data_IF_500107854230
#
_entry.id   IF_500107854230
#
_cell.length_a   1.000
_cell.length_b   1.000
_cell.length_c   1.000
_cell.angle_alpha   90.00
_cell.angle_beta   90.00
_cell.angle_gamma   90.00
#
_symmetry.space_group_name_H-M   'P 1'
#
loop_
_entity.id
_entity.type
_entity.pdbx_description
1 polymer ?
#
# COMPACT_ATOMS: atom_id res chain seq x y z
N UNK A 1 -21.56 -16.97 -2.64
CA UNK A 1 -22.22 -16.34 -1.67
C UNK A 1 -22.07 -15.08 -1.21
N UNK A 2 -22.78 -13.92 -1.41
CA UNK A 2 -23.04 -12.81 -1.20
C UNK A 2 -23.25 -12.38 0.61
N UNK A 3 -21.75 -12.27 1.66
CA UNK A 3 -21.81 -12.04 2.81
C UNK A 3 -22.44 -10.40 2.72
N UNK A 4 -23.60 -10.42 3.12
CA UNK A 4 -24.77 -9.07 3.37
C UNK A 4 -24.51 -9.34 5.03
N UNK A 5 -23.14 -8.26 5.02
CA UNK A 5 -22.79 -8.03 6.48
C UNK A 5 -23.75 -7.26 7.34
N UNK A 6 -25.02 -7.17 7.96
CA UNK A 6 -25.31 -6.55 8.17
C UNK A 6 -25.33 -6.12 9.67
N UNK A 7 -24.74 -6.78 10.37
CA UNK A 7 -24.63 -6.65 11.89
C UNK A 7 -23.01 -6.43 12.36
N UNK A 8 -22.56 -5.94 13.33
CA UNK A 8 -21.02 -6.07 13.63
C UNK A 8 -20.29 -7.35 13.65
N UNK A 9 -21.05 -7.97 14.30
CA UNK A 9 -20.65 -9.57 14.55
C UNK A 9 -20.47 -10.45 13.24
N UNK A 10 -21.02 -10.15 12.14
CA UNK A 10 -21.00 -10.52 11.17
C UNK A 10 -20.12 -9.80 9.90
N UNK A 11 -19.31 -8.79 10.73
CA UNK A 11 -18.52 -7.81 9.62
C UNK A 11 -17.35 -8.62 10.27
N UNK A 12 -17.26 -8.66 11.41
CA UNK A 12 -15.83 -9.13 12.20
C UNK A 12 -15.78 -10.41 12.05
N UNK A 13 -16.85 -11.13 11.67
CA UNK A 13 -16.28 -13.23 11.18
C UNK A 13 -15.92 -12.52 9.72
N UNK A 14 -16.59 -11.89 9.03
CA UNK A 14 -15.94 -11.58 7.62
C UNK A 14 -15.20 -11.08 7.35
N UNK A 15 -14.14 -10.43 8.35
CA UNK A 15 -13.19 -10.05 8.13
C UNK A 15 -11.68 -10.63 9.02
N UNK A 16 -12.75 -11.73 10.03
CA UNK A 16 -11.73 -12.83 10.44
C UNK A 16 -11.22 -13.71 9.23
N UNK A 17 -11.83 -14.25 8.77
CA UNK A 17 -12.17 -15.13 7.59
C UNK A 17 -11.41 -14.57 6.30
N UNK A 18 -11.96 -13.79 5.45
CA UNK A 18 -11.54 -13.09 4.61
C UNK A 18 -10.41 -11.87 4.40
N UNK A 19 -10.67 -11.02 5.52
CA UNK A 19 -10.26 -9.37 5.53
C UNK A 19 -10.85 -8.57 4.97
N UNK A 20 -10.35 -7.06 5.34
CA UNK A 20 -11.18 -6.12 4.50
C UNK A 20 -11.35 -6.30 3.21
N UNK A 21 -12.23 -5.85 2.02
CA UNK A 21 -12.19 -5.61 0.78
C UNK A 21 -11.19 -5.06 0.21
N UNK A 22 -10.75 -5.77 -0.85
CA UNK A 22 -9.97 -5.73 -1.57
C UNK A 22 -9.38 -4.31 -2.36
N UNK A 23 -10.53 -4.09 -2.55
CA UNK A 23 -10.48 -1.77 -3.16
C UNK A 23 -10.17 -0.89 -1.57
N UNK A 24 -10.58 -1.63 -0.62
CA UNK A 24 -11.08 -0.84 0.73
C UNK A 24 -9.40 -0.77 1.46
N UNK A 25 -8.86 -1.75 0.88
CA UNK A 25 -7.34 -1.94 1.71
C UNK A 25 -6.71 -0.93 1.70
N UNK A 26 -6.00 -0.12 0.50
CA UNK A 26 -5.21 0.83 0.74
C UNK A 26 -5.61 2.01 1.07
N UNK A 27 -6.88 2.10 1.04
CA UNK A 27 -7.95 3.24 1.29
C UNK A 27 -7.55 3.64 2.91
N UNK A 28 -7.63 2.26 4.10
CA UNK A 28 -7.70 2.02 5.73
C UNK A 28 -6.28 2.32 5.63
N UNK A 29 -5.12 1.42 5.00
CA UNK A 29 -4.34 1.55 5.18
C UNK A 29 -3.39 3.27 4.75
N UNK A 30 -3.85 4.31 4.12
CA UNK A 30 -3.75 5.68 4.15
C UNK A 30 -3.99 6.35 5.10
N UNK A 31 -5.63 6.14 5.34
CA UNK A 31 -6.57 6.44 6.43
C UNK A 31 -5.83 6.11 8.14
N UNK A 32 -5.18 5.15 8.24
CA UNK A 32 -4.37 4.73 9.20
C UNK A 32 -2.84 5.33 9.59
N UNK A 33 -2.04 5.73 8.14
CA UNK A 33 -1.07 6.29 8.18
C UNK A 33 -1.37 8.26 8.65
N UNK A 34 -2.39 8.31 7.76
CA UNK A 34 -2.67 9.80 8.21
C UNK A 34 -2.92 10.11 9.57
N UNK A 35 -3.84 8.84 10.15
CA UNK A 35 -4.00 9.11 11.63
C UNK A 35 -2.83 9.43 12.48
N UNK A 36 -1.98 8.09 12.12
CA UNK A 36 -0.52 7.87 13.02
C UNK A 36 -0.01 9.23 12.83
N UNK A 37 0.45 9.80 11.57
CA UNK A 37 0.66 11.41 11.03
C UNK A 37 0.56 12.35 12.36
N UNK A 38 -0.88 12.11 12.32
CA UNK A 38 -1.52 13.60 12.91
C UNK A 38 -1.38 13.27 14.30
N UNK A 39 -1.46 11.96 14.91
CA UNK A 39 -0.77 11.84 16.06
C UNK A 39 0.44 12.06 16.33
N UNK A 40 1.43 11.43 15.93
CA UNK A 40 2.81 11.88 15.94
C UNK A 40 3.06 13.35 15.62
N UNK A 41 2.52 13.98 14.54
CA UNK A 41 3.20 15.33 14.52
C UNK A 41 2.27 16.30 15.71
N UNK A 42 0.84 15.83 16.36
CA UNK A 42 -0.08 17.14 17.25
C UNK A 42 -0.92 18.01 16.57
N UNK A 43 -0.43 17.69 14.85
CA UNK A 43 -1.62 18.23 13.48
C UNK A 43 -2.23 17.62 13.19
N UNK A 44 -3.76 17.91 13.65
CA UNK A 44 -4.73 16.95 12.79
C UNK A 44 -5.03 17.90 11.54
N UNK A 45 -5.18 17.28 10.22
CA UNK A 45 -5.52 17.40 9.13
C UNK A 45 -7.18 16.45 8.30
N UNK A 46 -7.85 17.36 8.40
CA UNK A 46 -9.48 16.81 8.21
C UNK A 46 -9.55 17.49 6.74
N UNK A 47 -10.45 16.75 5.82
CA UNK A 47 -11.64 17.08 5.02
C UNK A 47 -12.84 17.38 5.92
N UNK A 48 -13.17 18.49 5.53
CA UNK A 48 -14.99 18.52 6.43
C UNK A 48 -15.91 19.04 5.18
N UNK A 49 -16.97 18.82 5.38
CA UNK A 49 -18.00 19.58 4.78
C UNK A 49 -17.94 20.89 5.28
N UNK A 50 -18.72 21.67 4.48
CA UNK A 50 -19.36 23.17 4.96
C UNK A 50 -20.67 22.63 6.01
N UNK A 51 -21.44 21.42 6.08
CA UNK A 51 -22.36 21.38 6.87
C UNK A 51 -22.00 20.32 8.16
N UNK A 52 -21.15 21.28 9.50
CA UNK A 52 -20.97 21.02 10.25
C UNK A 52 -21.56 19.97 11.24
N UNK A 53 -22.93 19.41 10.41
CA UNK A 53 -23.58 18.07 11.22
C UNK A 53 -23.14 16.40 10.71
N UNK A 54 -22.43 16.92 9.92
CA UNK A 54 -21.91 15.65 9.01
C UNK A 54 -20.20 15.24 9.10
N UNK A 55 -19.87 15.80 10.15
CA UNK A 55 -18.62 15.60 10.87
C UNK A 55 -17.15 15.71 9.71
N UNK A 56 -16.23 15.01 10.19
CA UNK A 56 -14.95 14.59 9.27
C UNK A 56 -15.02 13.42 8.52
N UNK A 57 -14.73 14.26 6.86
CA UNK A 57 -14.86 13.10 5.95
C UNK A 57 -13.33 11.99 5.63
N UNK A 58 -12.29 12.61 5.57
CA UNK A 58 -10.79 12.11 4.96
C UNK A 58 -10.31 12.69 5.98
N UNK A 59 -9.41 11.64 6.57
CA UNK A 59 -8.06 12.36 7.16
C UNK A 59 -6.96 12.66 6.28
N UNK A 60 -6.20 13.44 6.47
CA UNK A 60 -5.08 13.73 5.40
C UNK A 60 -3.85 13.45 6.18
N UNK A 61 -3.02 12.89 4.95
CA UNK A 61 -2.01 13.34 6.01
C UNK A 61 -0.84 13.05 4.62
N UNK A 62 0.73 13.24 4.65
CA UNK A 62 2.03 12.79 3.66
C UNK A 62 1.24 12.23 2.15
N UNK A 63 0.43 11.44 2.13
CA UNK A 63 0.15 10.47 0.73
C UNK A 63 -0.82 11.19 0.25
N UNK A 64 -1.91 12.15 0.82
CA UNK A 64 -2.62 12.83 0.34
C UNK A 64 -2.24 13.60 -0.73
N UNK A 65 -2.79 13.85 -2.01
CA UNK A 65 -3.46 14.67 -3.06
C UNK A 65 -3.54 15.69 -2.77
N UNK A 66 -2.85 16.91 -3.61
CA UNK A 66 -3.26 18.37 -3.64
C UNK A 66 -4.27 17.85 -5.34
N UNK A 67 -4.67 19.18 -5.42
CA UNK A 67 -5.68 19.70 -6.67
C UNK A 67 -4.53 20.10 -8.06
N UNK A 68 -3.47 20.54 -7.24
CA UNK A 68 -2.39 20.86 -8.10
C UNK A 68 -1.44 19.41 -8.73
N UNK A 69 -2.14 18.02 -8.30
CA UNK A 69 -1.33 16.91 -8.43
C UNK A 69 -0.10 16.27 -7.97
N UNK A 70 0.63 16.97 -6.64
CA UNK A 70 1.16 16.88 -5.48
C UNK A 70 1.22 16.05 -4.27
N UNK A 71 2.06 15.42 -3.31
CA UNK A 71 1.81 14.94 -2.75
C UNK A 71 1.44 16.12 -1.32
N UNK A 72 0.52 15.84 -0.25
CA UNK A 72 1.17 16.86 0.85
C UNK A 72 2.23 17.29 1.69
N UNK A 73 3.32 16.41 1.19
CA UNK A 73 4.38 16.32 1.95
C UNK A 73 5.61 17.15 0.99
N UNK A 74 5.38 17.40 -0.28
CA UNK A 74 5.61 18.94 -1.08
C UNK A 74 4.85 20.16 -1.06
N UNK A 75 3.95 20.29 0.02
CA UNK A 75 3.12 21.33 0.66
C UNK A 75 4.18 21.76 1.54
N UNK A 76 4.56 22.81 2.10
CA UNK A 76 4.68 23.62 3.30
C UNK A 76 3.78 23.87 4.37
N UNK A 77 3.74 23.04 5.57
CA UNK A 77 2.75 23.77 6.26
C UNK A 77 2.79 24.75 7.17
N UNK A 78 2.86 25.94 6.92
CA UNK A 78 2.93 27.38 7.72
C UNK A 78 1.62 27.81 8.75
N UNK A 79 2.01 27.30 10.22
CA UNK A 79 1.28 27.31 11.13
C UNK A 79 1.05 28.51 11.29
N UNK A 80 0.57 29.71 11.20
CA UNK A 80 0.31 31.10 11.14
C UNK A 80 -1.48 30.97 11.66
N UNK A 81 -1.99 32.41 12.02
CA UNK A 81 -3.23 32.84 11.64
C UNK A 81 -4.01 32.67 10.69
N UNK A 82 -3.13 32.61 9.43
CA UNK A 82 -3.73 32.08 8.44
C UNK A 82 -2.76 30.70 7.97
N UNK A 83 -3.46 29.75 8.06
CA UNK A 83 -2.51 28.38 7.48
C UNK A 83 -2.41 28.63 6.22
N UNK A 84 -1.58 28.01 5.77
CA UNK A 84 -1.07 28.61 4.75
C UNK A 84 -0.18 27.00 3.93
N UNK A 85 -0.47 26.88 2.72
CA UNK A 85 0.54 25.43 2.36
C UNK A 85 0.64 25.81 1.03
N UNK A 86 1.79 26.38 0.62
CA UNK A 86 2.24 26.78 -0.21
C UNK A 86 2.58 25.29 -1.01
N UNK A 87 2.81 24.86 -2.12
CA UNK A 87 3.54 23.87 -3.21
C UNK A 87 5.05 24.15 -3.26
N UNK A 88 5.91 23.52 -2.92
CA UNK A 88 7.65 23.84 -3.47
C UNK A 88 7.38 23.82 -4.97
N UNK A 89 6.51 22.88 -5.66
CA UNK A 89 6.59 22.35 -7.47
C UNK A 89 6.04 22.95 -8.00
N UNK A 90 4.92 23.50 -7.42
CA UNK A 90 3.93 25.00 -8.34
C UNK A 90 3.13 26.06 -7.60
N UNK A 91 2.85 26.80 -8.31
CA UNK A 91 2.12 27.98 -7.94
C UNK A 91 1.17 27.50 -6.96
N UNK A 92 0.69 26.57 -6.47
CA UNK A 92 -0.43 26.24 -5.89
C UNK A 92 -0.50 27.04 -4.28
N UNK A 93 -1.10 27.97 -4.21
CA UNK A 93 -1.39 29.13 -2.50
C UNK A 93 -2.08 27.97 -1.58
N UNK A 94 -3.10 26.98 -1.44
CA UNK A 94 -3.73 26.26 -0.99
C UNK A 94 -3.56 24.87 -1.00
N UNK A 95 -3.18 23.66 -0.03
CA UNK A 95 -3.62 22.39 -0.30
C UNK A 95 -4.96 22.01 -0.47
N UNK A 96 -5.48 21.91 -1.42
CA UNK A 96 -6.88 21.22 -1.75
C UNK A 96 -7.02 19.58 -1.74
N UNK A 97 -7.45 18.64 -1.41
CA UNK A 97 -7.48 17.63 -0.98
C UNK A 97 -7.99 17.16 -2.26
N UNK A 98 -7.37 16.55 -3.14
CA UNK A 98 -8.13 15.52 -4.29
C UNK A 98 -7.81 13.89 -3.84
N UNK A 99 -8.83 13.23 -4.00
CA UNK A 99 -9.13 11.72 -4.29
C UNK A 99 -7.88 11.14 -5.50
N UNK A 100 -7.18 10.14 -5.23
CA UNK A 100 -6.78 9.47 -5.68
C UNK A 100 -6.70 8.58 -6.63
N UNK A 101 -7.90 7.28 -5.71
CA UNK A 101 -8.80 6.29 -5.89
C UNK A 101 -10.36 6.58 -6.29
N UNK A 102 -10.71 5.57 -7.21
CA UNK A 102 -12.24 5.92 -7.34
C UNK A 102 -13.10 4.99 -6.05
N UNK A 103 -11.96 4.28 -5.37
CA UNK A 103 -12.99 4.19 -4.46
C UNK A 103 -13.22 4.81 -3.36
N UNK A 104 -12.27 5.70 -3.29
CA UNK A 104 -12.45 6.71 -2.38
C UNK A 104 -13.77 7.75 -2.41
N UNK A 105 -14.44 7.45 -3.79
CA UNK A 105 -15.64 8.76 -4.05
C UNK A 105 -16.81 7.63 -4.42
N UNK A 106 -16.73 6.56 -3.87
CA UNK A 106 -17.66 5.32 -3.58
C UNK A 106 -18.36 4.83 -5.46
N UNK A 107 -16.68 5.32 -6.38
CA UNK A 107 -16.76 4.65 -7.73
C UNK A 107 -15.76 3.07 -7.82
N UNK A 108 -16.02 2.25 -6.75
CA UNK A 108 -15.25 1.39 -6.59
C UNK A 108 -15.71 0.20 -7.31
N UNK A 109 -16.80 0.44 -8.23
CA UNK A 109 -17.05 -0.26 -9.18
C UNK A 109 -16.08 -0.57 -10.48
N UNK A 110 -15.47 0.99 -10.83
CA UNK A 110 -14.68 1.18 -11.98
C UNK A 110 -12.80 0.10 -12.23
N UNK A 111 -12.58 -0.05 -11.22
CA UNK A 111 -11.07 -1.34 -11.25
C UNK A 111 -12.02 -2.49 -11.66
N UNK A 112 -13.06 -2.85 -11.75
CA UNK A 112 -13.32 -4.31 -12.13
C UNK A 112 -13.57 -4.12 -13.56
N UNK A 113 -13.97 -3.15 -14.16
CA UNK A 113 -13.44 -2.72 -15.55
C UNK A 113 -12.65 -3.45 -16.43
N UNK A 114 -12.86 -4.09 -17.41
CA UNK A 114 -11.44 -4.73 -18.00
C UNK A 114 -10.70 -3.34 -18.74
N UNK A 115 -9.74 -3.27 -18.60
CA UNK A 115 -8.53 -2.59 -19.55
C UNK A 115 -8.62 -0.96 -18.47
N UNK A 116 -9.36 -1.00 -17.27
CA UNK A 116 -9.26 0.15 -16.10
C UNK A 116 -8.07 0.13 -15.57
N UNK A 117 -6.89 1.43 -15.18
CA UNK A 117 -5.80 1.25 -14.96
C UNK A 117 -5.94 2.50 -13.41
N UNK A 118 -5.49 1.99 -12.50
CA UNK A 118 -6.14 2.91 -11.08
C UNK A 118 -4.95 4.13 -11.12
N UNK A 119 -3.93 3.58 -11.65
CA UNK A 119 -2.69 4.81 -11.56
C UNK A 119 -2.78 5.88 -12.75
N UNK A 120 -3.64 5.50 -13.50
CA UNK A 120 -3.99 6.93 -14.53
C UNK A 120 -5.04 7.29 -14.16
N UNK A 121 -5.98 6.72 -13.55
CA UNK A 121 -7.39 7.62 -13.42
C UNK A 121 -7.01 8.33 -12.69
N UNK A 122 -8.41 9.80 -12.74
CA UNK A 122 -7.94 10.92 -12.06
C UNK A 122 -9.52 11.53 -11.62
N UNK A 123 -9.77 12.29 -10.83
CA UNK A 123 -11.39 12.20 -10.27
C UNK A 123 -11.29 13.65 -11.77
N UNK A 124 -12.44 13.14 -12.57
CA UNK A 124 -13.23 14.15 -13.56
C UNK A 124 -13.87 15.99 -13.28
N UNK A 125 -13.88 16.62 -14.00
CA UNK A 125 -14.97 17.82 -13.81
C UNK A 125 -16.34 17.13 -14.18
N UNK A 126 -17.25 18.02 -14.69
CA UNK A 126 -18.78 18.57 -15.13
C UNK A 126 -18.31 18.58 -16.41
N UNK A 127 -17.17 19.04 -16.84
CA UNK A 127 -16.48 19.45 -18.61
C UNK A 127 -15.81 17.69 -18.83
N UNK A 128 -15.49 16.77 -18.26
CA UNK A 128 -15.35 15.79 -18.40
C UNK A 128 -13.47 15.77 -18.52
N UNK A 129 -13.14 16.63 -18.47
CA UNK A 129 -11.50 17.04 -18.17
C UNK A 129 -11.34 16.33 -16.39
N UNK A 130 -10.04 16.25 -16.58
CA UNK A 130 -9.32 15.87 -15.04
C UNK A 130 -8.68 16.96 -14.53
N UNK A 131 -9.42 16.96 -13.42
CA UNK A 131 -8.18 18.25 -12.27
C UNK A 131 -7.03 18.82 -12.53
N UNK A 132 -6.10 17.60 -13.11
CA UNK A 132 -4.69 18.49 -13.65
C UNK A 132 -5.12 19.24 -14.90
N UNK A 133 -5.89 18.94 -15.85
CA UNK A 133 -5.91 20.00 -17.19
C UNK A 133 -7.19 20.99 -16.24
N UNK A 134 -6.87 21.22 -15.09
CA UNK A 134 -7.42 22.75 -14.30
C UNK A 134 -6.21 23.28 -13.95
N UNK A 135 -6.54 24.83 -13.99
CA UNK A 135 -5.05 25.45 -13.17
C UNK A 135 -5.43 25.64 -11.56
N UNK A 136 -4.28 25.06 -10.93
CA UNK A 136 -4.18 24.62 -9.16
C UNK A 136 -4.64 25.80 -9.06
N UNK A 137 -4.86 27.02 -9.69
CA UNK A 137 -5.26 28.14 -8.68
C UNK A 137 -6.84 28.43 -8.81
N UNK A 138 -7.76 29.12 -8.42
CA UNK A 138 -9.07 29.89 -8.03
C UNK A 138 -9.10 30.79 -9.12
N UNK A 139 -10.12 30.67 -10.61
CA UNK A 139 -11.30 30.46 -9.67
C UNK A 139 -11.55 28.57 -10.39
N UNK A 140 -9.50 27.88 -10.48
CA UNK A 140 -9.43 26.08 -11.36
C UNK A 140 -10.08 26.59 -12.24
N UNK A 141 -9.82 27.21 -13.57
CA UNK A 141 -10.31 27.31 -14.88
C UNK A 141 -9.80 26.24 -15.78
N UNK A 142 -10.37 25.75 -16.48
CA UNK A 142 -9.93 24.51 -17.37
C UNK A 142 -9.08 25.22 -18.58
N UNK A 143 -7.94 24.60 -18.96
CA UNK A 143 -6.82 24.54 -19.87
C UNK A 143 -7.65 24.16 -21.30
N UNK A 144 -8.53 23.09 -21.11
CA UNK A 144 -8.46 23.04 -22.58
C UNK A 144 -10.34 23.13 -22.85
N UNK A 145 -11.02 23.88 -22.41
CA UNK A 145 -12.13 24.12 -22.85
C UNK A 145 -12.64 25.40 -21.73
N UNK A 146 -13.95 25.95 -22.36
CA UNK A 146 -14.73 27.19 -21.60
C UNK A 146 -14.64 27.28 -20.44
N UNK A 147 -14.52 26.22 -19.54
CA UNK A 147 -14.95 25.65 -18.50
C UNK A 147 -14.52 26.52 -17.58
N UNK A 148 -15.00 27.54 -16.75
CA UNK A 148 -14.24 28.74 -15.61
C UNK A 148 -14.08 28.63 -13.86
N UNK A 149 -14.67 26.89 -13.94
CA UNK A 149 -14.70 26.66 -12.34
C UNK A 149 -14.62 25.12 -12.73
N UNK A 150 -13.72 24.52 -11.89
CA UNK A 150 -13.46 22.72 -11.00
C UNK A 150 -15.24 22.40 -10.56
N UNK A 151 -16.52 22.02 -11.38
CA UNK A 151 -17.00 21.47 -10.45
C UNK A 151 -16.91 19.78 -10.55
N UNK A 152 -17.46 19.05 -9.77
CA UNK A 152 -17.26 17.81 -9.62
C UNK A 152 -18.38 17.01 -10.25
N UNK A 153 -17.79 15.97 -10.53
CA UNK A 153 -18.49 14.67 -11.44
C UNK A 153 -18.89 13.45 -10.54
N UNK A 154 -18.27 13.81 -9.12
CA UNK A 154 -18.64 12.89 -7.86
C UNK A 154 -19.24 13.60 -6.70
N UNK A 155 -19.33 12.73 -6.30
CA UNK A 155 -19.65 12.80 -4.06
C UNK A 155 -18.70 12.35 -3.29
N UNK A 156 -18.79 12.84 -2.42
CA UNK A 156 -18.16 12.28 -1.22
C UNK A 156 -18.78 11.02 -0.60
N UNK A 157 -18.02 10.26 -0.17
CA UNK A 157 -18.69 8.60 0.04
C UNK A 157 -19.09 9.02 1.75
N UNK A 158 -18.61 9.89 2.59
CA UNK A 158 -19.27 10.30 3.77
C UNK A 158 -20.58 10.81 3.87
N UNK A 159 -20.76 12.16 3.46
CA UNK A 159 -21.56 12.98 3.27
C UNK A 159 -22.12 12.88 2.47
N UNK A 160 -22.37 12.65 0.89
CA UNK A 160 -22.95 12.61 0.10
C UNK A 160 -22.79 13.85 -0.78
N UNK A 161 -22.09 15.13 -0.35
CA UNK A 161 -21.98 16.58 -0.88
C UNK A 161 -21.09 16.51 -1.62
N UNK A 162 -21.23 17.66 -2.43
CA UNK A 162 -20.02 17.52 -3.51
C UNK A 162 -18.68 18.00 -2.96
N UNK A 163 -17.90 17.98 -4.08
CA UNK A 163 -16.14 18.28 -3.57
C UNK A 163 -15.93 19.67 -3.41
N UNK A 164 -16.84 20.57 -4.12
CA UNK A 164 -16.92 21.80 -4.21
C UNK A 164 -17.33 22.66 -2.35
N UNK A 165 -18.22 22.08 -1.65
CA UNK A 165 -19.24 22.05 -0.71
C UNK A 165 -18.03 21.92 0.52
N UNK A 166 -16.39 21.00 0.07
CA UNK A 166 -15.51 20.84 1.15
C UNK A 166 -14.28 21.57 1.26
N UNK A 167 -13.70 21.60 2.55
CA UNK A 167 -12.37 22.37 3.09
C UNK A 167 -11.56 21.37 3.92
N UNK A 168 -10.36 21.94 3.74
CA UNK A 168 -9.13 21.32 4.60
C UNK A 168 -9.50 22.42 5.59
N UNK A 169 -9.08 21.88 7.29
CA UNK A 169 -9.19 21.94 8.35
C UNK A 169 -7.74 21.43 8.82
N UNK A 170 -7.11 22.39 9.37
CA UNK A 170 -5.96 21.86 10.30
C UNK A 170 -6.06 22.68 11.81
N UNK A 171 -6.27 21.48 12.33
CA UNK A 171 -6.50 21.79 14.24
C UNK A 171 -5.38 21.34 14.55
N UNK A 172 -4.83 22.20 15.88
CA UNK A 172 -4.40 21.32 16.72
C UNK A 172 -4.84 20.69 17.44
N UNK A 173 -4.02 19.87 18.49
CA UNK A 173 -4.86 18.77 19.14
C UNK A 173 -5.58 19.18 20.05
N UNK A 174 -4.86 20.25 21.01
CA UNK A 174 -5.67 21.20 22.13
C UNK A 174 -6.87 21.74 21.45
N UNK A 175 -7.03 22.17 20.07
CA UNK A 175 -8.12 22.81 19.59
C UNK A 175 -9.06 22.12 19.71
N UNK A 176 -8.88 20.84 18.51
CA UNK A 176 -10.11 19.42 18.81
C UNK A 176 -10.23 19.27 20.08
N UNK A 177 -9.44 19.06 21.25
CA UNK A 177 -9.46 18.96 23.06
C UNK A 177 -10.97 19.85 22.67
N UNK A 178 -10.66 20.94 22.73
CA UNK A 178 -11.71 22.13 23.21
C UNK A 178 -12.63 21.61 22.74
N UNK A 179 -12.85 21.36 20.88
CA UNK A 179 -14.00 21.28 20.08
C UNK A 179 -14.32 19.78 20.72
N UNK A 180 -14.01 19.25 21.38
CA UNK A 180 -14.53 17.75 21.91
C UNK A 180 -14.93 16.96 20.59
N UNK A 181 -13.79 16.99 19.54
CA UNK A 181 -13.55 16.10 18.85
C UNK A 181 -12.51 15.33 19.21
N UNK A 182 -12.29 13.96 18.37
CA UNK A 182 -11.51 12.47 18.31
C UNK A 182 -10.29 13.15 18.12
N UNK A 183 -9.12 12.95 19.32
CA UNK A 183 -7.71 13.00 19.22
C UNK A 183 -7.12 11.57 19.60
N UNK A 184 -5.65 11.81 19.54
CA UNK A 184 -5.38 10.10 19.44
C UNK A 184 -5.61 8.97 18.99
N UNK A 185 -5.80 8.15 19.59
CA UNK A 185 -6.54 6.84 19.34
C UNK A 185 -8.01 6.61 18.94
N UNK A 186 -9.05 7.93 19.77
CA UNK A 186 -10.31 8.01 19.17
C UNK A 186 -10.11 8.57 17.20
N UNK A 187 -8.79 9.32 17.07
CA UNK A 187 -8.74 9.69 15.91
C UNK A 187 -8.35 8.37 14.94
N UNK A 188 -8.24 7.46 15.42
CA UNK A 188 -7.23 6.16 14.77
C UNK A 188 -9.05 5.96 13.59
N UNK A 189 -8.74 5.21 12.08
CA UNK A 189 -9.90 4.68 11.66
C UNK A 189 -10.70 3.43 12.08
N UNK A 190 -11.74 3.55 12.49
CA UNK A 190 -12.67 2.00 13.12
C UNK A 190 -12.57 2.39 14.39
N UNK A 191 -12.46 3.61 14.92
CA UNK A 191 -11.55 3.36 16.61
C UNK A 191 -13.72 3.35 17.29
N UNK A 192 -14.60 3.56 16.62
CA UNK A 192 -16.11 2.96 17.36
C UNK A 192 -15.69 1.85 17.38
N UNK A 193 -15.13 0.66 16.79
CA UNK A 193 -15.42 -0.62 16.49
C UNK A 193 -13.98 -1.42 16.92
N UNK A 194 -13.79 -1.28 18.39
CA UNK A 194 -12.06 -1.82 18.01
C UNK A 194 -11.59 -3.11 17.78
N UNK A 195 -12.47 -4.27 18.14
CA UNK A 195 -12.13 -5.50 17.65
C UNK A 195 -12.23 -5.84 16.70
N UNK A 196 -12.89 -4.94 15.56
CA UNK A 196 -12.78 -4.99 14.24
C UNK A 196 -11.61 -4.31 13.52
N UNK A 197 -11.19 -3.21 14.34
CA UNK A 197 -10.48 -2.71 14.29
C UNK A 197 -8.77 -2.68 14.03
N UNK A 198 -8.81 -3.60 15.58
CA UNK A 198 -7.77 -4.92 16.23
C UNK A 198 -7.68 -5.93 14.42
N UNK A 199 -9.00 -6.43 14.32
CA UNK A 199 -8.18 -7.35 13.14
C UNK A 199 -7.83 -7.07 11.68
N UNK A 200 -8.41 -6.15 11.13
CA UNK A 200 -8.28 -5.31 10.24
C UNK A 200 -7.14 -4.58 10.25
N UNK A 201 -6.43 -4.22 11.35
CA UNK A 201 -4.87 -3.81 11.34
C UNK A 201 -3.87 -5.10 11.36
N UNK A 202 -4.57 -6.12 11.50
CA UNK A 202 -3.32 -7.34 11.72
C UNK A 202 -3.32 -7.88 10.51
N UNK A 203 -4.68 -7.76 9.93
CA UNK A 203 -4.77 -8.01 8.46
C UNK A 203 -4.42 -7.85 7.56
N UNK A 204 -4.06 -6.45 7.67
CA UNK A 204 -3.40 -5.47 6.64
C UNK A 204 -1.62 -5.47 7.06
N UNK A 205 -1.55 -5.53 8.34
CA UNK A 205 0.06 -5.88 9.11
C UNK A 205 0.50 -4.48 9.39
N UNK A 206 -0.67 -3.80 10.16
CA UNK A 206 -0.36 -2.32 10.50
C UNK A 206 -0.55 -2.24 11.81
N UNK A 207 -0.35 -3.55 12.31
CA UNK A 207 -0.21 -3.31 13.84
C UNK A 207 0.81 -3.07 14.66
N UNK A 208 2.34 -2.19 14.21
CA UNK A 208 3.23 -2.02 14.56
C UNK A 208 4.12 -2.89 15.03
N UNK A 209 3.67 -4.38 15.01
CA UNK A 209 4.32 -5.56 14.82
C UNK A 209 5.51 -5.57 14.41
N UNK A 210 6.73 -5.98 14.79
CA UNK A 210 8.05 -6.60 13.25
C UNK A 210 7.76 -7.62 12.94
N UNK A 211 8.03 -7.67 11.43
CA UNK A 211 8.28 -8.88 10.70
C UNK A 211 8.93 -10.36 11.43
N UNK A 212 9.71 -9.84 11.80
CA UNK A 212 10.17 -11.23 13.50
C UNK A 212 9.24 -11.88 14.23
N UNK A 213 8.13 -10.46 14.85
CA UNK A 213 7.31 -11.07 15.79
C UNK A 213 6.04 -11.72 15.16
N UNK A 214 5.94 -11.37 13.98
CA UNK A 214 4.96 -12.02 13.12
C UNK A 214 5.00 -13.23 12.76
N UNK A 215 6.31 -13.41 11.98
CA UNK A 215 7.40 -15.09 11.69
C UNK A 215 6.92 -15.82 12.87
N UNK A 216 7.71 -15.44 14.25
CA UNK A 216 7.42 -16.53 15.61
C UNK A 216 5.93 -16.63 16.02
N UNK A 217 5.09 -15.65 15.49
CA UNK A 217 3.34 -16.09 16.00
C UNK A 217 2.92 -16.91 14.81
N UNK A 218 2.87 -16.75 13.67
CA UNK A 218 3.07 -17.67 12.56
C UNK A 218 3.39 -19.30 13.18
N UNK A 219 4.82 -19.43 12.80
CA UNK A 219 5.57 -20.72 13.64
C UNK A 219 4.91 -20.96 15.31
N UNK A 220 4.49 -20.10 16.14
CA UNK A 220 3.72 -20.89 16.96
C UNK A 220 2.06 -21.02 16.68
N UNK A 221 1.69 -20.71 15.70
CA UNK A 221 0.33 -21.00 15.25
C UNK A 221 0.48 -22.69 14.60
N UNK A 222 1.28 -22.69 13.64
CA UNK A 222 1.76 -23.91 12.76
C UNK A 222 2.09 -25.16 14.14
N UNK A 223 2.90 -24.82 14.75
CA UNK A 223 2.60 -25.99 16.10
C UNK A 223 2.25 -25.94 16.52
N UNK A 224 0.92 -25.52 16.89
CA UNK A 224 -0.31 -25.43 17.72
C UNK A 224 -0.99 -26.62 17.07
N UNK A 225 -1.12 -26.20 15.36
CA UNK A 225 -1.93 -26.95 14.19
C UNK A 225 -1.33 -28.73 14.50
N UNK A 226 -0.19 -28.44 14.31
CA UNK A 226 0.16 -29.87 14.20
C UNK A 226 0.87 -30.87 15.39
N UNK A 227 0.41 -30.20 16.66
CA UNK A 227 0.07 -31.01 18.04
C UNK A 227 -1.13 -31.33 18.09
N UNK A 228 -2.31 -31.38 17.05
CA UNK A 228 -3.65 -31.76 17.06
C UNK A 228 -2.84 -33.95 17.01
N UNK A 229 -3.02 -34.31 18.10
CA UNK A 229 -3.06 -35.31 18.13
C UNK A 229 -4.33 -35.98 17.23
N UNK A 230 -3.55 -37.45 16.50
CA UNK A 230 -4.26 -37.99 15.84
C UNK A 230 -4.60 -39.06 16.11
N UNK A 231 -5.95 -39.94 17.09
CA UNK A 231 -6.04 -41.03 18.01
C UNK A 231 -6.86 -41.56 16.95
N UNK A 232 -6.14 -42.42 16.64
CA UNK A 232 -6.56 -43.49 15.67
C UNK A 232 -6.92 -45.08 16.51
N UNK A 233 -8.80 -44.82 16.77
CA UNK A 233 -9.54 -46.25 17.32
C UNK A 233 -9.41 -47.44 16.22
N UNK A 234 -8.49 -48.05 16.27
CA UNK A 234 -8.60 -49.37 15.32
C UNK A 234 -9.75 -50.50 16.11
N UNK A 235 -11.04 -50.67 15.36
CA UNK A 235 -11.83 -52.22 15.77
C UNK A 235 -11.60 -52.74 14.45
N UNK A 236 -11.35 -53.97 15.67
CA UNK A 236 -11.11 -55.10 14.51
C UNK A 236 -12.46 -56.05 14.38
N UNK A 237 -13.04 -56.20 13.27
CA UNK A 237 -14.42 -56.83 13.09
C UNK A 237 -13.70 -58.44 12.91
N UNK A 238 -13.79 -59.52 14.39
CA UNK A 238 -13.78 -60.41 14.23
C UNK A 238 -14.64 -61.18 15.01
N UNK A 239 -15.77 -62.33 14.17
CA UNK A 239 -16.61 -63.07 14.86
C UNK A 239 -16.31 -63.66 15.95
N UNK A 240 -16.69 -63.34 17.06
CA UNK A 240 -17.15 -64.46 18.31
C UNK A 240 -15.96 -64.27 19.66
N UNK A 241 -16.89 -64.58 20.61
CA UNK A 241 -16.62 -65.01 21.72
C UNK A 241 -15.86 -64.41 22.80
N UNK A 242 -16.59 -63.47 24.00
CA UNK A 242 -16.44 -63.45 25.15
C UNK A 242 -14.99 -63.71 25.84
N UNK A 243 -14.07 -62.52 25.80
CA UNK A 243 -13.30 -62.04 27.28
C UNK A 243 -13.28 -60.18 26.62
N UNK A 244 -13.25 -59.55 27.97
CA UNK A 244 -13.02 -58.33 27.70
C UNK A 244 -11.35 -58.48 27.44
N UNK A 245 -10.94 -57.55 26.39
CA UNK A 245 -9.42 -57.25 25.65
C UNK A 245 -9.48 -55.67 26.27
N UNK A 246 -8.19 -55.14 26.51
CA UNK A 246 -7.69 -54.28 26.36
C UNK A 246 -8.12 -53.36 25.35
N UNK A 247 -8.26 -51.70 25.12
CA UNK A 247 -8.03 -50.84 24.01
C UNK A 247 -6.89 -50.22 23.97
N UNK A 248 -6.13 -50.87 22.84
CA UNK A 248 -4.55 -49.75 22.82
C UNK A 248 -4.22 -49.09 22.08
N UNK A 249 -4.42 -47.56 23.22
CA UNK A 249 -4.72 -46.11 22.31
C UNK A 249 -3.09 -46.29 21.84
N UNK A 250 -3.08 -46.23 20.32
CA UNK A 250 -1.91 -45.63 20.41
C UNK A 250 -1.14 -43.80 20.00
N UNK A 251 -0.89 -43.40 20.86
CA UNK A 251 -0.41 -42.19 21.22
C UNK A 251 0.70 -42.20 19.85
N UNK A 252 0.68 -41.29 18.85
CA UNK A 252 1.63 -41.11 17.94
C UNK A 252 2.01 -39.76 17.93
N UNK A 253 3.28 -39.32 18.61
CA UNK A 253 4.10 -37.90 18.32
C UNK A 253 4.53 -38.26 17.11
N UNK A 254 4.44 -37.29 16.70
CA UNK A 254 5.26 -36.68 15.51
C UNK A 254 6.30 -36.35 15.55
N UNK A 255 7.26 -36.51 16.61
CA UNK A 255 8.60 -35.89 16.76
C UNK A 255 9.52 -37.34 16.70
N UNK A 256 9.20 -37.97 15.72
CA UNK A 256 10.84 -39.49 15.95
C UNK A 256 11.00 -38.80 14.18
N UNK A 257 11.83 -38.49 13.85
CA UNK A 257 13.50 -38.36 12.74
C UNK A 257 12.47 -38.72 11.81
N UNK A 258 12.39 -37.38 10.89
CA UNK A 258 12.71 -37.12 9.60
C UNK A 258 13.97 -36.42 9.40
N UNK A 259 15.27 -36.96 9.22
CA UNK A 259 16.36 -36.35 8.72
C UNK A 259 15.94 -35.86 7.02
N UNK A 260 15.77 -34.51 6.74
CA UNK A 260 15.91 -34.05 5.84
C UNK A 260 16.22 -35.23 4.60
N UNK A 261 15.59 -35.86 3.48
CA UNK A 261 16.24 -35.81 2.70
C UNK A 261 16.86 -35.36 1.75
N UNK A 262 18.09 -35.07 1.68
CA UNK A 262 18.77 -34.42 0.42
C UNK A 262 18.82 -34.77 -0.67
N UNK A 263 18.71 -33.48 -1.36
CA UNK A 263 18.05 -34.59 -2.66
C UNK A 263 19.45 -33.89 -3.46
N UNK A 264 20.47 -34.77 -3.57
CA UNK A 264 21.63 -35.15 -4.11
C UNK A 264 21.75 -34.40 -5.50
N UNK A 265 20.78 -34.07 -6.48
CA UNK A 265 20.46 -33.71 -7.50
C UNK A 265 20.44 -32.29 -7.81
N UNK A 266 20.52 -31.75 -7.00
CA UNK A 266 20.45 -30.51 -6.86
C UNK A 266 21.00 -29.37 -5.53
N UNK A 267 22.21 -29.00 -6.24
CA UNK A 267 22.91 -28.10 -4.98
C UNK A 267 22.66 -27.28 -4.32
N UNK A 268 22.54 -26.76 -3.02
CA UNK A 268 21.92 -25.71 -2.11
C UNK A 268 21.99 -24.66 -3.23
N UNK A 269 21.16 -23.60 -3.12
CA UNK A 269 21.77 -21.99 -3.95
C UNK A 269 22.55 -22.02 -3.06
N UNK A 270 23.41 -21.58 -1.71
CA UNK A 270 24.78 -21.38 -1.61
C UNK A 270 26.26 -21.67 -2.02
N UNK A 271 25.72 -22.73 -2.64
CA UNK A 271 26.68 -24.06 -3.40
C UNK A 271 26.57 -22.86 -4.73
N UNK A 272 25.85 -22.73 -5.27
CA UNK A 272 25.15 -22.57 -6.61
C UNK A 272 25.68 -20.94 -6.54
N UNK A 273 25.38 -20.16 -5.90
CA UNK A 273 26.52 -18.98 -5.75
C UNK A 273 27.77 -18.54 -5.62
N UNK A 274 28.40 -19.55 -4.52
CA UNK A 274 29.89 -19.91 -4.87
C UNK A 274 30.42 -20.14 -6.10
N UNK A 275 29.83 -20.61 -6.66
CA UNK A 275 30.12 -21.16 -7.97
C UNK A 275 30.26 -20.02 -9.40
N UNK A 276 29.04 -19.51 -9.06
CA UNK A 276 28.77 -18.30 -9.97
C UNK A 276 30.17 -17.05 -9.80
N UNK A 277 30.33 -17.11 -8.68
CA UNK A 277 31.21 -15.64 -8.36
C UNK A 277 32.99 -16.20 -8.25
N UNK A 278 33.05 -17.63 -8.73
CA UNK A 278 34.20 -17.79 -9.67
C UNK A 278 35.44 -18.35 -8.07
N UNK A 279 34.70 -18.41 -7.11
CA UNK A 279 35.93 -18.46 -5.77
C UNK A 279 35.81 -19.98 -6.06
N UNK A 280 36.60 -20.90 -6.17
CA UNK A 280 36.54 -22.57 -6.24
C UNK A 280 38.13 -22.37 -5.78
N UNK A 281 38.73 -22.88 -4.58
CA UNK A 281 39.56 -23.61 -4.33
C UNK A 281 40.97 -23.49 -4.73
N UNK A 282 41.84 -22.94 -3.80
CA UNK A 282 43.18 -23.70 -3.83
C UNK A 282 43.41 -25.02 -3.12
N UNK A 283 44.23 -25.29 -4.03
CA UNK A 283 44.62 -27.14 -3.46
C UNK A 283 45.25 -27.63 -4.59
N UNK A 284 46.67 -27.38 -4.87
CA UNK A 284 47.93 -28.46 -5.45
C UNK A 284 47.68 -29.51 -6.47
N UNK A 285 48.31 -29.51 -7.40
CA UNK A 285 49.61 -29.93 -7.70
C UNK A 285 50.77 -29.69 -9.48
N UNK A 286 51.70 -29.87 -9.31
CA UNK A 286 52.37 -29.99 -10.12
C UNK A 286 52.21 -30.59 -11.53
N UNK A 287 52.48 -29.80 -13.11
CA UNK A 287 53.57 -30.27 -13.59
C UNK A 287 53.26 -29.56 -14.97
N UNK A 288 54.78 -29.26 -15.14
CA UNK A 288 55.93 -28.32 -16.59
C UNK A 288 55.41 -28.05 -17.66
N UNK A 289 55.52 -27.36 -18.44
CA UNK A 289 56.08 -27.22 -19.74
C UNK A 289 55.32 -26.12 -20.66
N UNK A 290 56.19 -25.34 -21.15
CA UNK A 290 56.41 -24.60 -22.78
C UNK A 290 55.08 -23.95 -23.36
N UNK A 291 55.04 -22.82 -23.74
CA UNK A 291 56.21 -22.04 -24.56
C UNK A 291 55.41 -20.92 -25.31
N UNK A 292 56.43 -20.01 -25.22
CA UNK A 292 55.92 -18.89 -26.29
C UNK A 292 54.96 -18.13 -26.73
N UNK A 293 54.72 -16.95 -26.40
CA UNK A 293 55.19 -15.52 -26.89
C UNK A 293 54.66 -15.71 -28.19
N UNK A 294 53.32 -14.15 -28.07
CA UNK A 294 53.80 -13.78 -29.25
C UNK A 294 53.06 -12.28 -29.45
N UNK A 295 53.81 -10.92 -28.79
CA UNK A 295 53.00 -9.59 -28.91
C UNK A 295 53.05 -9.19 -30.06
N UNK A 296 52.05 -8.54 -30.43
CA UNK A 296 52.37 -7.28 -30.72
C UNK A 296 50.59 -6.43 -31.23
N UNK A 297 50.55 -5.02 -30.41
CA UNK A 297 49.77 -4.21 -30.55
C UNK A 297 49.49 -3.09 -31.63
N UNK A 298 48.65 -1.92 -31.12
CA UNK A 298 48.11 -0.80 -32.00
C UNK A 298 47.52 -0.47 -33.01
N UNK A 299 46.76 0.83 -33.29
CA UNK A 299 47.04 2.16 -32.44
C UNK A 299 45.68 2.36 -33.79
N UNK A 300 45.48 4.01 -32.81
CA UNK A 300 44.67 5.24 -32.82
C UNK A 300 45.46 5.76 -34.34
N UNK A 301 44.21 6.98 -34.42
CA UNK A 301 44.60 8.25 -35.17
C UNK A 301 43.50 8.48 -35.89
N UNK A 302 42.95 9.89 -35.93
CA UNK A 302 42.12 10.79 -36.30
C UNK A 302 43.54 11.56 -37.11
N UNK A 303 42.69 12.18 -38.68
CA UNK A 303 42.24 13.25 -38.15
C UNK A 303 41.36 14.14 -39.92
N UNK A 304 40.73 14.76 -39.60
CA UNK A 304 40.17 16.43 -40.12
C UNK A 304 39.85 16.41 -41.64
N UNK A 305 38.57 17.40 -41.51
CA UNK A 305 38.57 19.24 -42.52
C UNK A 305 37.30 18.40 -43.53
N UNK A 306 36.58 19.93 -43.39
CA UNK A 306 35.30 20.25 -44.14
C UNK A 306 34.17 20.62 -44.20
N UNK A 307 33.37 21.76 -44.19
CA UNK A 307 33.60 23.04 -44.91
C UNK A 307 32.21 23.21 -45.32
N UNK A 308 31.89 24.37 -44.46
CA UNK A 308 30.19 25.43 -44.74
C UNK A 308 30.07 25.49 -46.33
N UNK A 309 28.30 25.53 -45.68
CA UNK A 309 27.46 26.53 -46.66
C UNK A 309 25.85 26.80 -46.18
N UNK A 310 26.02 28.00 -45.95
CA UNK A 310 24.58 28.46 -45.40
C UNK A 310 23.67 28.83 -46.63
N UNK A 311 22.27 28.50 -46.23
CA UNK A 311 21.43 29.36 -47.47
C UNK A 311 20.25 29.56 -46.73
N UNK A 312 19.99 31.31 -46.70
CA UNK A 312 18.73 31.75 -46.08
C UNK A 312 17.63 32.06 -47.47
N UNK A 313 16.58 31.83 -46.61
CA UNK A 313 15.62 32.13 -47.70
C UNK A 313 14.40 33.27 -47.39
N UNK A 314 14.56 34.29 -47.99
CA UNK A 314 13.28 35.03 -47.70
C UNK A 314 11.86 35.34 -47.49
N UNK A 315 11.45 36.07 -46.75
CA UNK A 315 9.82 36.54 -46.59
C UNK A 315 9.60 37.42 -47.51
N UNK A 316 8.28 37.05 -48.79
CA UNK A 316 7.96 38.59 -49.46
C UNK A 316 6.09 38.06 -48.71
N UNK A 317 5.87 39.76 -47.76
CA UNK A 317 4.44 40.02 -47.67
C UNK A 317 3.93 40.09 -49.40
#
# INVERSE_FOLDING_TARGET
MFFQANNEQTILQCVQQIGPAVGAQQMLKWEFKHAQEAIDSGVYITWVCDDQSKGDCFRIGSQSNCFCGHRFSSHELILKKAQKTNCKDCKCAEFKFMPRRPEEIGQGHLPRRKGFDINVWRPSCKCKHTHEQHTPVKPFKCKACGCGQFVSDFACINCEMKYEDHFTVFELEKERKAAKKAIREDFMPLATSPEIQQEVMKKLKLDGRTAEERFLEEIKRGDQEESKQIVLTLQEDGAGGIAQRPQVQYIIERKQNFAPKQNLAKPEKSIQLMQQRGIAGLGNTTNQTANTVTMKPKTTSVPKAGGFMKSSVPKMQ
#
